data_IF_967531521211
#
_entry.id   IF_967531521211
#
_cell.length_a   1.000
_cell.length_b   1.000
_cell.length_c   1.000
_cell.angle_alpha   90.00
_cell.angle_beta   90.00
_cell.angle_gamma   90.00
#
_symmetry.space_group_name_H-M   'P 1'
#
loop_
_entity.id
_entity.type
_entity.pdbx_description
1 polymer ?
#
# COMPACT_ATOMS: atom_id res chain seq x y z
N UNK A 1 -0.85 23.86 16.62
CA UNK A 1 -0.63 23.29 15.61
C UNK A 1 -0.61 21.90 15.44
N UNK A 2 0.23 20.96 16.10
CA UNK A 2 -0.10 19.59 16.29
C UNK A 2 -1.40 19.09 16.21
N UNK A 3 -2.09 19.88 17.03
CA UNK A 3 -3.76 19.78 17.27
C UNK A 3 -4.38 19.40 15.95
N UNK A 4 -4.15 20.51 15.33
CA UNK A 4 -4.82 20.23 13.49
C UNK A 4 -4.71 18.62 12.64
N UNK A 5 -2.92 18.68 13.00
CA UNK A 5 -2.58 17.56 12.16
C UNK A 5 -2.96 16.20 12.76
N UNK A 6 -3.23 16.17 13.95
CA UNK A 6 -3.88 14.92 15.04
C UNK A 6 -5.39 14.75 14.56
N UNK A 7 -6.13 15.84 14.61
CA UNK A 7 -7.64 15.89 13.76
C UNK A 7 -7.44 15.14 12.57
N UNK A 8 -6.57 15.53 12.06
CA UNK A 8 -6.49 15.45 10.75
C UNK A 8 -6.56 14.02 10.03
N UNK A 9 -4.86 13.73 10.61
CA UNK A 9 -4.89 12.32 11.35
C UNK A 9 -6.03 11.02 11.64
N UNK A 10 -6.57 10.99 12.52
CA UNK A 10 -7.73 10.81 13.25
C UNK A 10 -8.81 10.47 12.11
N UNK A 11 -9.28 11.75 11.26
CA UNK A 11 -10.13 11.61 10.55
C UNK A 11 -10.01 10.32 9.53
N UNK A 12 -8.83 10.89 8.96
CA UNK A 12 -8.20 9.73 7.69
C UNK A 12 -8.41 8.28 8.35
N UNK A 13 -7.49 8.14 9.34
CA UNK A 13 -7.59 6.87 9.74
C UNK A 13 -9.01 6.14 10.30
N UNK A 14 -9.96 6.62 10.75
CA UNK A 14 -11.30 6.46 11.04
C UNK A 14 -12.21 6.25 9.47
N UNK A 15 -11.71 7.36 8.33
CA UNK A 15 -12.55 7.06 7.05
C UNK A 15 -11.80 5.80 6.42
N UNK A 16 -10.61 5.25 6.73
CA UNK A 16 -9.81 4.32 6.08
C UNK A 16 -10.56 3.01 6.95
N UNK A 17 -10.80 2.79 8.29
CA UNK A 17 -11.47 2.09 9.23
C UNK A 17 -12.24 2.11 8.42
N UNK A 18 -13.51 2.88 8.79
CA UNK A 18 -14.63 2.62 8.40
C UNK A 18 -15.14 1.91 6.68
N UNK A 19 -13.78 2.04 5.70
CA UNK A 19 -13.91 1.67 4.53
C UNK A 19 -13.66 0.00 4.76
N UNK A 20 -12.39 -0.40 5.27
CA UNK A 20 -11.99 -1.78 5.29
C UNK A 20 -13.21 -2.73 6.30
N UNK A 21 -13.90 -1.59 7.17
CA UNK A 21 -15.17 -2.66 7.56
C UNK A 21 -15.89 -2.74 6.85
N UNK A 22 -16.65 -1.66 6.16
CA UNK A 22 -17.11 -2.27 5.10
C UNK A 22 -16.78 -3.43 3.84
N UNK A 23 -15.66 -2.98 3.27
CA UNK A 23 -15.08 -4.13 2.70
C UNK A 23 -15.38 -5.56 3.13
N UNK A 24 -15.05 -5.62 4.74
CA UNK A 24 -14.81 -7.19 5.49
C UNK A 24 -16.84 -7.22 5.32
N UNK A 25 -17.29 -6.45 5.64
CA UNK A 25 -18.85 -6.91 5.95
C UNK A 25 -19.67 -6.97 4.32
N UNK A 26 -18.71 -6.56 3.53
CA UNK A 26 -19.61 -7.12 2.34
C UNK A 26 -18.88 -8.58 1.85
N UNK A 27 -17.83 -8.75 1.81
CA UNK A 27 -17.05 -10.02 1.85
C UNK A 27 -18.01 -10.50 2.76
N UNK A 28 -18.40 -10.94 4.14
CA UNK A 28 -19.19 -11.68 5.32
C UNK A 28 -20.35 -11.91 4.75
N UNK A 29 -20.81 -10.93 4.13
CA UNK A 29 -22.60 -11.09 3.76
C UNK A 29 -22.56 -11.45 1.98
N UNK A 30 -21.20 -11.30 1.34
CA UNK A 30 -21.34 -12.12 0.17
C UNK A 30 -21.00 -13.42 0.06
N UNK A 31 -20.38 -14.03 0.84
CA UNK A 31 -19.86 -15.15 0.99
C UNK A 31 -21.13 -16.24 0.92
N UNK A 32 -22.70 -15.94 1.57
CA UNK A 32 -23.10 -16.88 1.63
C UNK A 32 -24.39 -16.96 -0.09
N UNK A 33 -24.35 -15.91 -0.35
CA UNK A 33 -24.95 -15.65 -1.66
C UNK A 33 -24.12 -16.43 -2.82
N UNK A 34 -22.50 -16.22 -2.87
CA UNK A 34 -22.14 -17.12 -3.97
C UNK A 34 -22.18 -18.61 -3.58
N UNK A 35 -22.96 -18.81 -2.72
CA UNK A 35 -22.96 -20.30 -3.07
C UNK A 35 -24.01 -20.86 -3.92
N UNK A 36 -24.95 -20.18 -3.75
CA UNK A 36 -26.28 -20.41 -5.32
C UNK A 36 -26.12 -19.91 -6.68
N UNK A 37 -24.73 -19.28 -7.14
CA UNK A 37 -24.67 -19.18 -8.05
C UNK A 37 -24.09 -20.42 -9.56
N UNK A 38 -23.56 -20.92 -8.77
CA UNK A 38 -22.20 -22.24 -9.18
C UNK A 38 -22.69 -23.78 -8.66
N UNK A 39 -23.95 -24.03 -9.03
CA UNK A 39 -24.34 -25.46 -8.95
C UNK A 39 -23.91 -26.53 -9.61
N UNK A 40 -23.33 -26.15 -10.83
CA UNK A 40 -23.00 -27.18 -11.63
C UNK A 40 -21.46 -27.62 -11.32
N UNK A 41 -20.59 -26.99 -10.98
CA UNK A 41 -19.84 -27.75 -10.08
C UNK A 41 -19.65 -28.45 -9.00
N UNK A 42 -19.88 -29.77 -8.43
CA UNK A 42 -19.95 -30.13 -7.10
C UNK A 42 -18.66 -31.05 -7.09
N UNK A 43 -18.04 -30.63 -6.41
CA UNK A 43 -16.53 -31.05 -5.76
C UNK A 43 -16.90 -31.77 -4.88
N UNK A 44 -17.39 -33.31 -4.85
CA UNK A 44 -17.60 -34.34 -3.99
C UNK A 44 -16.53 -34.74 -3.31
N UNK A 45 -16.25 -34.76 -2.06
CA UNK A 45 -15.50 -35.69 -0.99
C UNK A 45 -15.81 -35.83 0.40
N UNK A 46 -15.35 -37.25 0.16
CA UNK A 46 -16.14 -38.01 1.33
C UNK A 46 -18.00 -38.15 1.35
N UNK A 47 -18.40 -37.75 0.13
CA UNK A 47 -19.73 -37.67 -0.10
C UNK A 47 -20.60 -36.52 0.56
N UNK A 48 -19.35 -34.93 0.14
CA UNK A 48 -20.28 -34.09 0.73
C UNK A 48 -20.50 -32.78 -0.61
N UNK A 49 -21.42 -32.92 -0.68
CA UNK A 49 -20.61 -31.52 -1.88
C UNK A 49 -20.54 -30.14 -0.78
N UNK A 50 -19.56 -29.47 -1.89
CA UNK A 50 -19.08 -28.53 -1.10
C UNK A 50 -18.95 -27.33 -2.17
N UNK A 51 -20.15 -26.10 -2.05
CA UNK A 51 -19.89 -25.17 -3.23
C UNK A 51 -19.51 -23.98 -2.53
N UNK A 52 -19.23 -23.09 -3.15
CA UNK A 52 -19.14 -21.69 -3.38
C UNK A 52 -17.49 -20.76 -2.83
N UNK A 53 -17.14 -19.53 -2.55
CA UNK A 53 -15.75 -19.08 -1.96
C UNK A 53 -15.30 -19.65 -0.53
N UNK A 54 -16.49 -20.10 0.00
CA UNK A 54 -15.98 -20.99 1.33
C UNK A 54 -15.20 -22.21 0.78
N UNK A 55 -15.50 -23.02 0.06
CA UNK A 55 -14.60 -23.86 -0.67
C UNK A 55 -12.95 -24.20 -0.44
N UNK A 56 -12.28 -22.95 -0.55
CA UNK A 56 -10.99 -22.76 -0.58
C UNK A 56 -11.08 -22.81 1.23
N UNK A 57 -11.27 -22.17 2.28
CA UNK A 57 -11.37 -22.62 3.46
C UNK A 57 -11.99 -24.02 4.29
N UNK A 58 -13.20 -24.38 3.51
CA UNK A 58 -13.87 -26.07 4.14
C UNK A 58 -13.08 -26.92 3.30
N UNK A 59 -12.26 -26.95 1.88
CA UNK A 59 -11.44 -27.61 1.58
C UNK A 59 -9.87 -27.97 2.70
N UNK A 60 -9.74 -26.55 3.17
CA UNK A 60 -9.01 -26.58 3.77
C UNK A 60 -9.14 -27.10 5.16
N UNK A 61 -10.40 -27.19 5.93
CA UNK A 61 -10.79 -28.15 7.31
C UNK A 61 -11.31 -29.43 6.79
N UNK A 62 -11.47 -29.66 5.75
CA UNK A 62 -12.14 -31.02 5.50
C UNK A 62 -10.52 -31.89 4.77
N UNK A 63 -9.85 -31.54 4.21
CA UNK A 63 -8.69 -32.57 3.72
C UNK A 63 -7.62 -33.15 5.36
N UNK A 64 -7.94 -32.71 6.20
CA UNK A 64 -6.82 -33.40 7.27
C UNK A 64 -5.47 -32.64 6.95
N UNK A 65 -5.12 -32.39 5.74
CA UNK A 65 -3.82 -31.92 5.58
C UNK A 65 -3.77 -30.33 6.45
N UNK A 66 -2.79 -30.55 7.35
CA UNK A 66 -2.03 -29.13 8.03
C UNK A 66 -2.14 -28.02 7.33
N UNK A 67 -2.94 -27.56 6.35
CA UNK A 67 -2.46 -26.22 5.54
C UNK A 67 -2.33 -25.08 6.49
N UNK A 68 -1.13 -24.89 6.62
CA UNK A 68 0.04 -23.49 6.86
C UNK A 68 -0.96 -22.60 6.03
N UNK A 69 -1.32 -21.19 6.60
CA UNK A 69 -1.48 -19.75 6.52
C UNK A 69 -0.28 -19.27 6.32
N UNK A 70 0.66 -19.01 5.71
CA UNK A 70 1.46 -18.02 6.02
C UNK A 70 1.13 -16.76 6.36
N UNK A 71 1.63 -16.11 7.23
CA UNK A 71 1.66 -14.69 7.45
C UNK A 71 2.28 -13.81 6.93
N UNK A 72 2.93 -14.19 6.40
CA UNK A 72 3.44 -13.27 4.89
C UNK A 72 2.38 -12.80 4.08
N UNK A 73 1.50 -13.49 4.07
CA UNK A 73 -0.17 -12.88 3.16
C UNK A 73 -0.85 -12.03 3.63
N UNK A 74 -0.66 -12.18 5.07
CA UNK A 74 -1.93 -11.46 5.58
C UNK A 74 -0.79 -10.30 5.90
N UNK A 75 0.28 -10.04 5.48
CA UNK A 75 1.15 -8.48 5.59
C UNK A 75 1.21 -8.11 4.31
N UNK A 76 1.12 -8.87 3.53
CA UNK A 76 0.90 -8.06 1.95
C UNK A 76 -0.27 -7.63 1.98
N UNK A 77 -1.42 -8.17 2.36
CA UNK A 77 -3.15 -7.68 2.42
C UNK A 77 -2.85 -5.96 2.76
N UNK A 78 -2.29 -6.37 4.11
CA UNK A 78 -2.02 -5.05 4.99
C UNK A 78 -1.37 -4.16 4.27
N UNK A 79 -0.03 -4.33 3.67
CA UNK A 79 0.94 -3.64 3.35
C UNK A 79 0.08 -2.67 2.36
N UNK A 80 -0.55 -3.87 1.04
CA UNK A 80 -1.48 -3.12 0.34
C UNK A 80 -2.34 -1.89 0.60
N UNK A 81 -3.07 -2.47 1.12
CA UNK A 81 -4.27 -1.46 2.18
C UNK A 81 -3.53 0.21 2.94
N UNK A 82 -2.64 -0.43 3.52
CA UNK A 82 -1.73 0.58 3.84
C UNK A 82 -0.98 1.75 2.90
N UNK A 83 -0.44 1.23 1.88
CA UNK A 83 -0.14 1.78 0.64
C UNK A 83 -1.40 2.90 -0.06
N UNK A 84 -2.46 2.21 -0.61
CA UNK A 84 -3.71 3.14 -0.84
C UNK A 84 -3.67 3.96 0.09
N UNK A 85 -4.00 4.14 1.61
CA UNK A 85 -4.15 5.37 2.05
C UNK A 85 -2.63 5.80 2.39
N UNK A 86 -1.30 5.84 2.27
CA UNK A 86 -0.74 6.34 2.05
C UNK A 86 -0.62 7.65 1.19
N UNK A 87 -1.44 6.99 -0.01
CA UNK A 87 -1.59 7.62 -1.13
C UNK A 87 -2.42 9.06 -0.80
N UNK A 88 -3.07 8.25 -0.36
CA UNK A 88 -4.36 9.26 0.39
C UNK A 88 -3.90 10.60 1.42
N UNK A 89 -3.10 9.89 1.77
CA UNK A 89 -2.46 10.49 2.73
C UNK A 89 -1.57 11.81 2.27
N UNK A 90 -1.04 11.44 1.12
CA UNK A 90 0.32 12.57 0.46
C UNK A 90 -0.63 13.68 0.01
N UNK A 91 -1.64 13.70 -0.16
CA UNK A 91 -2.17 14.98 -0.58
C UNK A 91 -2.42 16.38 0.61
N UNK A 92 -1.89 15.66 1.61
CA UNK A 92 -1.86 16.37 2.60
C UNK A 92 -1.12 17.92 2.64
N UNK A 93 -0.05 18.23 2.19
CA UNK A 93 0.72 19.24 1.63
C UNK A 93 -0.05 20.13 0.46
N UNK A 94 -1.11 19.64 -0.31
CA UNK A 94 -1.48 20.03 -1.64
C UNK A 94 -1.61 21.32 -1.34
N UNK A 95 -1.37 22.44 -2.84
CA UNK A 95 -1.61 23.52 -2.07
C UNK A 95 -3.07 24.26 -2.35
N UNK A 96 -3.51 23.32 -3.16
CA UNK A 96 -5.41 23.66 -3.03
C UNK A 96 -5.98 23.08 -1.31
N UNK A 97 -4.97 22.39 -0.50
CA UNK A 97 -5.87 22.60 0.78
C UNK A 97 -6.01 23.31 1.94
N UNK A 98 -7.56 23.48 1.80
CA UNK A 98 -7.86 25.29 2.66
C UNK A 98 -6.92 25.52 3.72
N UNK A 99 -6.87 23.80 4.38
CA UNK A 99 -6.22 24.20 5.89
C UNK A 99 -4.56 24.55 6.00
N UNK A 100 -4.21 24.68 4.86
CA UNK A 100 -2.88 25.64 4.23
C UNK A 100 -2.94 26.46 4.58
N UNK A 101 -3.96 27.66 4.49
CA UNK A 101 -4.11 28.94 4.54
C UNK A 101 -4.34 29.01 5.91
N UNK A 102 -4.30 28.70 7.36
CA UNK A 102 -4.63 28.97 8.26
C UNK A 102 -3.43 28.77 9.32
N UNK A 103 -2.48 27.83 8.38
CA UNK A 103 -1.28 27.54 8.77
C UNK A 103 0.00 28.28 8.50
N UNK A 104 -0.49 29.36 7.47
CA UNK A 104 0.53 30.71 7.18
C UNK A 104 0.08 31.82 7.85
N UNK A 105 -0.39 31.88 8.37
CA UNK A 105 -1.24 33.11 9.37
C UNK A 105 -0.71 33.14 10.63
N UNK A 106 -0.20 31.82 10.92
CA UNK A 106 0.63 31.51 12.69
C UNK A 106 1.95 31.83 12.26
N UNK A 107 2.41 32.80 13.52
CA UNK A 107 4.01 32.97 13.54
C UNK A 107 5.25 31.75 14.06
N UNK A 108 4.64 30.79 12.88
CA UNK A 108 5.53 29.32 12.60
C UNK A 108 5.80 29.13 11.44
N UNK A 109 7.44 28.46 11.32
CA UNK A 109 8.08 28.67 10.23
C UNK A 109 7.83 27.66 9.31
N UNK A 110 7.17 27.87 7.80
CA UNK A 110 6.68 26.84 7.02
C UNK A 110 7.50 25.45 7.12
N UNK A 111 8.76 25.74 7.20
CA UNK A 111 9.34 24.50 7.08
C UNK A 111 9.21 23.91 8.70
N UNK A 112 8.77 24.16 9.46
CA UNK A 112 8.71 23.46 10.84
C UNK A 112 7.16 22.59 10.91
N UNK A 113 6.28 23.78 10.18
CA UNK A 113 4.95 23.24 9.78
C UNK A 113 4.81 22.31 8.63
N UNK A 114 5.71 22.38 7.64
CA UNK A 114 5.22 20.86 6.38
C UNK A 114 6.37 19.67 7.30
N UNK A 115 7.16 19.94 8.32
CA UNK A 115 8.19 18.83 8.64
C UNK A 115 6.99 18.28 10.23
N UNK A 116 6.03 18.80 10.79
CA UNK A 116 5.12 18.25 11.40
C UNK A 116 4.66 17.63 10.80
N UNK A 117 3.77 18.47 9.48
CA UNK A 117 2.58 17.32 9.03
C UNK A 117 3.13 15.82 8.23
N UNK A 118 4.35 16.80 8.19
CA UNK A 118 4.77 15.16 7.40
C UNK A 118 5.13 14.13 8.57
N UNK A 119 5.83 14.63 9.72
CA UNK A 119 6.32 13.32 10.71
C UNK A 119 4.55 13.03 11.13
N UNK A 120 3.18 13.76 11.08
CA UNK A 120 2.41 13.12 11.95
C UNK A 120 2.16 12.06 10.86
N UNK A 121 1.56 12.51 8.99
CA UNK A 121 1.63 11.38 7.93
C UNK A 121 2.12 9.76 8.50
N UNK A 122 3.40 10.50 8.12
CA UNK A 122 4.25 8.99 8.65
C UNK A 122 3.70 7.91 9.57
N UNK A 123 3.83 8.54 10.78
CA UNK A 123 2.74 7.63 12.30
C UNK A 123 1.62 7.33 11.67
N UNK A 124 0.82 8.21 11.12
CA UNK A 124 -0.18 7.91 10.50
C UNK A 124 -0.50 6.30 9.52
N UNK A 125 0.65 6.39 8.65
CA UNK A 125 0.80 5.35 7.71
C UNK A 125 1.18 4.23 8.70
N UNK A 126 1.82 3.96 9.45
CA UNK A 126 2.05 3.31 10.32
C UNK A 126 0.84 2.25 10.98
N UNK A 127 -0.19 3.45 11.70
CA UNK A 127 -0.96 3.07 12.51
C UNK A 127 -1.84 2.52 11.22
N UNK A 128 -2.03 2.94 10.24
CA UNK A 128 -2.98 2.43 8.95
C UNK A 128 -2.77 0.90 8.79
N UNK A 129 -1.05 0.90 8.88
CA UNK A 129 -0.67 -0.77 8.83
C UNK A 129 -0.90 -1.41 9.76
N UNK A 130 -1.23 -1.44 10.75
CA UNK A 130 -1.39 -1.95 12.27
C UNK A 130 -3.35 -1.89 11.82
N UNK A 131 -3.86 -1.67 11.50
CA UNK A 131 -5.15 -1.38 11.36
C UNK A 131 -5.39 -2.21 10.13
N UNK A 132 -4.88 -2.59 9.21
CA UNK A 132 -5.02 -2.86 7.89
C UNK A 132 -4.48 -4.55 8.35
N UNK A 133 -3.46 -4.50 9.18
CA UNK A 133 -3.16 -6.36 9.53
C UNK A 133 -4.72 -6.64 10.86
N UNK A 134 -5.05 -5.79 11.36
CA UNK A 134 -6.11 -6.47 12.14
C UNK A 134 -7.63 -6.85 11.39
N UNK A 135 -7.27 -5.85 10.51
CA UNK A 135 -8.79 -6.31 8.93
C UNK A 135 -8.28 -7.82 8.37
N UNK A 136 -6.94 -7.79 7.82
CA UNK A 136 -6.67 -9.25 7.72
C UNK A 136 -6.46 -10.10 8.15
N UNK A 137 -6.32 -10.12 9.60
CA UNK A 137 -6.79 -11.43 10.41
C UNK A 137 -8.12 -11.57 11.11
N UNK A 138 -8.89 -10.90 10.60
CA UNK A 138 -10.22 -10.64 11.02
C UNK A 138 -11.40 -11.93 10.71
N UNK A 139 -11.12 -12.29 9.25
CA UNK A 139 -11.96 -13.28 8.76
C UNK A 139 -10.88 -14.78 9.20
N UNK A 140 -9.69 -14.71 9.69
CA UNK A 140 -9.24 -15.86 9.99
C UNK A 140 -9.67 -16.18 11.09
N UNK A 141 -9.48 -15.27 11.84
CA UNK A 141 -10.36 -15.12 13.38
C UNK A 141 -11.80 -15.77 13.54
N UNK A 142 -12.96 -14.92 13.07
CA UNK A 142 -14.26 -14.84 12.21
C UNK A 142 -14.16 -16.72 12.10
N UNK A 143 -13.46 -17.53 10.95
CA UNK A 143 -13.32 -18.91 10.53
C UNK A 143 -12.82 -20.27 11.66
N UNK A 144 -11.92 -19.94 12.92
CA UNK A 144 -11.83 -20.00 13.98
C UNK A 144 -10.22 -21.10 13.45
N UNK A 145 -9.50 -20.00 12.21
CA UNK A 145 -8.19 -20.82 11.89
C UNK A 145 -7.01 -20.37 12.66
N UNK A 146 -6.75 -19.54 13.40
CA UNK A 146 -6.04 -18.33 14.22
C UNK A 146 -4.89 -19.45 14.55
N UNK A 147 -5.20 -20.93 14.31
CA UNK A 147 -4.47 -21.85 15.29
C UNK A 147 -3.33 -22.31 13.68
N UNK A 148 -3.53 -21.70 12.80
CA UNK A 148 -3.10 -22.38 11.65
C UNK A 148 -2.04 -21.41 11.10
N UNK A 149 -2.02 -20.41 11.50
CA UNK A 149 -1.32 -19.35 11.14
C UNK A 149 0.48 -19.33 11.48
N UNK A 150 1.23 -19.50 10.46
CA UNK A 150 2.80 -19.60 10.27
C UNK A 150 3.55 -18.06 10.20
N UNK A 151 4.36 -18.16 11.84
CA UNK A 151 5.05 -16.89 11.23
C UNK A 151 6.50 -17.33 10.70
N UNK A 152 6.62 -16.17 9.40
CA UNK A 152 7.79 -16.50 8.73
C UNK A 152 8.86 -15.58 8.97
N UNK A 153 9.99 -15.28 8.38
CA UNK A 153 11.10 -14.25 8.42
C UNK A 153 10.45 -13.71 6.90
N UNK A 154 9.46 -14.14 6.21
CA UNK A 154 9.04 -13.33 5.27
C UNK A 154 7.94 -12.32 5.34
N UNK A 155 7.54 -12.36 6.40
CA UNK A 155 6.04 -11.63 7.07
C UNK A 155 6.93 -10.41 7.43
N UNK A 156 8.25 -10.02 7.86
CA UNK A 156 8.63 -9.13 8.66
C UNK A 156 9.42 -8.44 7.60
N UNK A 157 9.76 -9.26 6.48
CA UNK A 157 10.41 -9.04 4.83
C UNK A 157 9.76 -8.28 3.93
N UNK A 158 8.02 -8.63 3.98
CA UNK A 158 6.98 -7.95 3.53
C UNK A 158 6.25 -6.60 4.39
N UNK A 159 6.53 -6.96 5.23
CA UNK A 159 5.88 -5.71 6.14
C UNK A 159 6.91 -4.66 6.04
N UNK A 160 8.06 -4.49 6.55
CA UNK A 160 9.54 -3.72 6.03
C UNK A 160 9.35 -3.22 4.57
N UNK A 161 9.13 -3.57 3.52
CA UNK A 161 9.36 -3.76 2.01
C UNK A 161 8.15 -2.92 1.88
N UNK A 162 6.81 -3.43 2.56
CA UNK A 162 5.39 -2.56 2.03
C UNK A 162 5.42 -1.05 2.97
N UNK A 163 5.76 -1.27 3.99
CA UNK A 163 6.10 0.23 4.43
C UNK A 163 7.15 1.09 3.91
N UNK A 164 7.95 0.57 3.60
CA UNK A 164 8.90 1.57 2.31
C UNK A 164 8.12 1.73 1.07
N UNK A 165 7.12 0.97 0.70
CA UNK A 165 6.69 1.24 -0.62
C UNK A 165 5.92 2.20 -0.82
N UNK A 166 5.26 1.93 0.77
CA UNK A 166 3.92 3.60 1.31
C UNK A 166 4.36 4.39 1.48
N UNK A 167 5.80 5.06 1.90
CA UNK A 167 6.64 6.11 2.19
C UNK A 167 7.25 6.35 0.75
N UNK A 168 7.58 5.69 -0.48
CA UNK A 168 7.81 5.89 -1.54
C UNK A 168 6.78 6.56 -2.16
N UNK A 169 5.52 6.14 -2.45
CA UNK A 169 4.41 6.60 -2.83
C UNK A 169 4.15 8.20 -2.30
N UNK A 170 4.15 8.06 -0.94
CA UNK A 170 3.84 8.97 -0.26
C UNK A 170 5.05 9.97 -0.76
N UNK A 171 5.97 10.08 -0.86
CA UNK A 171 7.27 10.76 -1.17
C UNK A 171 6.68 11.70 -2.31
N UNK A 172 6.95 10.79 -3.36
CA UNK A 172 6.69 10.96 -4.61
C UNK A 172 5.44 11.92 -4.82
N UNK A 173 4.37 11.49 -4.41
CA UNK A 173 2.84 12.02 -4.35
C UNK A 173 3.02 13.38 -3.45
N UNK A 174 3.59 13.70 -2.72
CA UNK A 174 3.87 14.96 -1.72
C UNK A 174 5.06 15.95 -3.03
N UNK A 175 5.96 15.34 -3.13
CA UNK A 175 6.70 15.90 -4.24
C UNK A 175 6.30 16.71 -5.66
N UNK A 176 5.12 15.37 -5.86
CA UNK A 176 3.93 16.39 -7.18
C UNK A 176 2.96 17.21 -6.94
N UNK A 177 2.76 16.89 -5.69
CA UNK A 177 1.33 17.76 -5.35
C UNK A 177 2.28 19.47 -4.59
N UNK A 178 3.34 19.42 -4.33
CA UNK A 178 4.18 20.41 -4.06
C UNK A 178 4.24 21.58 -5.09
N UNK A 179 4.80 20.81 -6.45
CA UNK A 179 5.24 21.24 -7.64
C UNK A 179 4.37 21.69 -8.19
N UNK A 180 3.30 21.13 -8.89
CA UNK A 180 2.05 21.56 -9.41
C UNK A 180 0.56 21.98 -8.78
N UNK A 181 0.22 22.90 -9.65
CA UNK A 181 -0.63 24.17 -9.31
C UNK A 181 -2.22 23.12 -9.61
N UNK A 182 -2.46 21.58 -9.92
CA UNK A 182 -3.86 20.94 -10.00
C UNK A 182 -4.19 20.58 -9.25
N UNK A 183 -5.48 20.43 -9.06
CA UNK A 183 -6.10 20.18 -7.49
C UNK A 183 -5.33 18.38 -6.95
N UNK A 184 -5.32 18.22 -5.67
CA UNK A 184 -4.75 17.04 -5.54
C UNK A 184 -5.10 15.77 -5.97
N UNK A 185 -6.68 15.92 -6.38
CA UNK A 185 -7.36 14.42 -6.95
C UNK A 185 -6.54 14.46 -8.57
N UNK A 186 -6.47 15.18 -8.96
CA UNK A 186 -5.61 15.23 -10.48
C UNK A 186 -4.16 14.68 -10.30
N UNK A 187 -3.05 15.13 -9.54
CA UNK A 187 -2.03 14.86 -9.09
C UNK A 187 -1.68 13.64 -8.96
N UNK A 188 -2.67 13.44 -7.63
CA UNK A 188 -2.74 11.79 -7.63
C UNK A 188 -3.29 10.84 -8.63
N UNK A 189 -4.18 10.87 -8.94
CA UNK A 189 -4.43 9.78 -10.67
C UNK A 189 -3.69 9.82 -11.84
N UNK A 190 -2.84 11.30 -12.04
CA UNK A 190 -1.94 11.49 -12.79
C UNK A 190 0.04 10.54 -12.48
N UNK A 191 -0.07 10.77 -11.51
CA UNK A 191 1.18 10.27 -10.52
C UNK A 191 0.65 8.57 -10.83
N UNK A 192 -0.56 7.97 -10.54
CA UNK A 192 -0.61 6.35 -10.81
C UNK A 192 -0.47 5.93 -12.50
N UNK A 193 -1.86 6.75 -13.36
CA UNK A 193 -1.67 6.48 -14.66
C UNK A 193 0.12 6.76 -15.05
N UNK A 194 0.88 7.53 -15.08
CA UNK A 194 2.15 7.62 -15.41
C UNK A 194 3.00 6.62 -14.62
N UNK A 195 3.00 5.96 -13.71
CA UNK A 195 3.61 4.70 -13.64
C UNK A 195 3.51 3.61 -14.09
N UNK A 196 1.98 3.21 -13.74
CA UNK A 196 1.32 2.13 -14.77
C UNK A 196 1.77 2.34 -16.22
N UNK A 197 1.74 3.25 -16.92
CA UNK A 197 1.99 3.24 -18.55
C UNK A 197 2.96 3.09 -18.51
N UNK A 198 3.88 3.55 -17.75
CA UNK A 198 5.86 3.11 -17.51
C UNK A 198 6.10 1.64 -17.31
N UNK A 199 5.10 1.39 -16.34
CA UNK A 199 5.39 -0.11 -16.53
C UNK A 199 4.99 -0.91 -17.25
N UNK A 200 3.82 -0.63 -18.31
CA UNK A 200 3.70 -1.56 -19.25
C UNK A 200 4.46 -0.95 -20.33
N UNK A 201 5.02 0.02 -20.76
CA UNK A 201 6.23 0.25 -20.98
C UNK A 201 7.46 -0.36 -21.15
N UNK A 202 7.69 -1.04 -20.22
CA UNK A 202 9.13 -2.05 -19.70
C UNK A 202 9.40 -3.07 -20.87
N UNK A 203 8.15 -3.62 -21.70
CA UNK A 203 7.97 -4.72 -22.35
C UNK A 203 8.00 -4.50 -23.99
N UNK A 204 8.01 -3.29 -24.32
CA UNK A 204 8.82 -2.60 -25.77
C UNK A 204 10.28 -3.25 -25.35
N UNK A 205 10.25 -3.97 -26.72
CA UNK A 205 11.62 -4.53 -27.46
C UNK A 205 12.46 -3.08 -27.95
N UNK A 206 13.63 -2.98 -27.61
CA UNK A 206 14.09 -2.14 -27.87
C UNK A 206 14.21 -1.73 -30.09
N UNK A 207 13.92 -2.67 -30.49
CA UNK A 207 13.92 -2.71 -31.97
C UNK A 207 12.85 -1.74 -32.62
N UNK A 208 12.27 -1.38 -32.00
CA UNK A 208 10.69 -0.22 -32.21
C UNK A 208 11.14 1.02 -31.62
N UNK A 209 12.01 1.03 -30.60
CA UNK A 209 12.08 2.46 -29.87
C UNK A 209 13.65 2.92 -29.66
N UNK A 210 14.01 4.53 -30.14
CA UNK A 210 15.37 4.68 -29.81
C UNK A 210 16.03 4.80 -28.72
N UNK A 211 16.84 4.04 -28.57
CA UNK A 211 18.33 3.31 -26.97
C UNK A 211 17.39 4.56 -26.06
N UNK A 212 17.69 6.00 -26.32
CA UNK A 212 17.48 7.06 -25.10
C UNK A 212 16.37 6.72 -24.82
N UNK A 213 14.87 6.40 -25.14
CA UNK A 213 13.96 6.00 -24.49
C UNK A 213 13.75 4.68 -24.18
N UNK A 214 14.07 4.00 -24.07
CA UNK A 214 14.71 2.28 -23.63
C UNK A 214 15.16 3.17 -22.25
N UNK A 215 16.55 3.49 -22.55
CA UNK A 215 17.23 3.87 -21.07
C UNK A 215 16.10 5.05 -20.22
N UNK A 216 15.31 5.65 -20.02
CA UNK A 216 14.02 6.76 -19.57
C UNK A 216 13.79 5.90 -19.17
N UNK A 217 12.54 4.78 -19.99
CA UNK A 217 12.02 4.23 -19.23
C UNK A 217 12.43 2.90 -18.33
N UNK A 218 13.54 2.58 -18.47
CA UNK A 218 14.27 1.63 -17.32
C UNK A 218 14.65 2.47 -16.46
N UNK A 219 15.13 3.35 -16.48
CA UNK A 219 15.29 4.26 -15.46
C UNK A 219 14.35 4.81 -14.37
N UNK A 220 13.54 5.14 -15.30
CA UNK A 220 12.02 5.54 -14.18
C UNK A 220 11.36 4.32 -13.45
N UNK A 221 11.54 2.99 -14.22
CA UNK A 221 10.92 2.07 -13.77
C UNK A 221 12.11 1.44 -12.42
N UNK A 222 13.31 1.43 -12.42
CA UNK A 222 13.99 1.27 -11.20
C UNK A 222 13.07 1.73 -10.34
N UNK A 223 12.61 3.45 -9.93
CA UNK A 223 11.88 4.14 -8.48
C UNK A 223 10.44 3.87 -8.74
N UNK A 224 9.47 2.96 -9.91
CA UNK A 224 8.48 2.63 -9.92
C UNK A 224 8.01 2.18 -8.83
N UNK A 225 6.81 2.37 -8.04
CA UNK A 225 6.50 1.94 -6.87
C UNK A 225 5.50 0.32 -7.16
N UNK A 226 5.39 0.28 -8.34
CA UNK A 226 4.73 -0.93 -8.60
C UNK A 226 5.25 -1.42 -9.04
N UNK A 227 6.30 -1.38 -9.79
CA UNK A 227 7.53 -2.99 -9.71
C UNK A 227 7.98 -3.70 -8.13
N UNK A 228 8.51 -2.13 -7.64
CA UNK A 228 8.80 -2.58 -6.30
C UNK A 228 7.65 -3.17 -5.31
N UNK A 229 6.11 -2.89 -5.64
CA UNK A 229 4.86 -3.90 -5.32
C UNK A 229 5.10 -5.29 -5.32
N UNK A 230 5.76 -5.56 -6.88
CA UNK A 230 5.50 -6.65 -7.75
C UNK A 230 6.24 -7.55 -6.99
N UNK A 231 7.38 -6.97 -6.93
CA UNK A 231 9.10 -7.55 -5.98
C UNK A 231 8.53 -8.46 -4.56
N UNK A 232 7.94 -7.20 -3.36
CA UNK A 232 6.94 -7.46 -2.37
C UNK A 232 5.89 -9.02 -2.76
N UNK A 233 5.73 -8.88 -3.48
CA UNK A 233 4.43 -10.31 -3.11
C UNK A 233 5.05 -11.30 -3.91
N UNK A 234 6.89 -10.85 -4.48
CA UNK A 234 7.92 -12.47 -5.21
C UNK A 234 8.53 -12.88 -3.88
N UNK A 235 8.52 -11.83 -3.27
CA UNK A 235 9.32 -12.24 -1.96
C UNK A 235 8.28 -13.49 -0.83
N UNK A 236 7.11 -13.53 -0.92
CA UNK A 236 6.03 -14.49 -0.73
C UNK A 236 6.18 -15.83 -1.31
N UNK A 237 6.96 -16.95 -0.84
CA UNK A 237 7.57 -18.13 -1.62
C UNK A 237 8.92 -18.67 -1.33
N UNK A 238 9.54 -17.49 -1.28
CA UNK A 238 11.21 -17.59 -1.15
C UNK A 238 11.44 -17.88 0.11
N UNK A 239 12.31 -19.09 0.05
CA UNK A 239 13.01 -20.00 1.13
C UNK A 239 13.55 -18.87 2.34
N UNK A 240 13.49 -19.04 3.65
CA UNK A 240 13.32 -18.14 4.53
C UNK A 240 15.43 -17.72 4.80
N UNK A 241 16.21 -18.39 4.03
CA UNK A 241 17.28 -18.34 3.74
C UNK A 241 18.13 -16.87 2.84
N UNK A 242 17.06 -17.30 1.94
CA UNK A 242 16.70 -15.59 0.67
C UNK A 242 16.53 -14.53 0.21
N UNK A 243 15.64 -14.66 1.74
CA UNK A 243 14.54 -13.62 2.05
C UNK A 243 15.23 -11.95 2.00
N UNK A 244 16.09 -12.11 2.83
CA UNK A 244 16.95 -10.99 2.96
C UNK A 244 18.48 -11.03 2.12
N UNK A 245 18.23 -11.31 0.58
CA UNK A 245 18.98 -11.46 -0.13
C UNK A 245 19.38 -9.48 -0.50
N UNK A 246 20.73 -10.08 -1.24
CA UNK A 246 20.94 -8.36 -2.16
C UNK A 246 20.12 -8.00 -2.96
N UNK A 247 18.76 -8.61 -3.78
CA UNK A 247 17.66 -7.93 -4.61
C UNK A 247 17.21 -7.40 -3.69
N UNK A 248 16.49 -7.75 -2.53
CA UNK A 248 15.73 -7.34 -1.40
C UNK A 248 16.12 -6.09 -0.87
N UNK A 249 17.39 -6.28 -0.23
CA UNK A 249 18.25 -4.77 0.34
C UNK A 249 18.39 -3.98 -0.84
N UNK A 250 18.48 -3.72 -1.57
CA UNK A 250 18.82 -3.27 -3.28
C UNK A 250 17.06 -2.23 -3.45
N UNK A 251 15.97 -2.86 -3.07
CA UNK A 251 14.38 -2.69 -3.27
C UNK A 251 14.15 -1.82 -1.99
N UNK A 252 14.17 -2.20 -0.90
CA UNK A 252 14.53 -1.67 0.40
C UNK A 252 15.05 -0.37 0.36
N UNK A 253 16.43 -0.22 -0.27
CA UNK A 253 17.21 0.92 -0.17
C UNK A 253 16.66 1.86 -1.10
N UNK A 254 16.10 1.34 -2.59
CA UNK A 254 15.16 2.39 -3.46
C UNK A 254 14.19 2.92 -2.71
N UNK A 255 12.99 1.77 -2.46
CA UNK A 255 11.97 2.55 -1.65
C UNK A 255 12.09 3.77 -0.80
N UNK A 256 13.28 3.16 0.52
CA UNK A 256 13.26 4.57 1.28
C UNK A 256 13.95 6.01 0.93
N UNK A 257 15.11 5.36 0.04
CA UNK A 257 15.60 6.70 -0.73
C UNK A 257 14.82 7.79 -1.57
N UNK A 258 14.23 6.88 -2.26
CA UNK A 258 13.06 7.57 -3.03
C UNK A 258 12.27 8.49 -2.39
N UNK A 259 11.81 7.81 -0.70
CA UNK A 259 10.65 8.41 0.07
C UNK A 259 11.34 9.71 0.21
N UNK A 260 12.91 9.25 0.83
CA UNK A 260 13.10 10.55 1.51
C UNK A 260 13.73 12.01 0.68
N UNK A 261 13.87 11.56 -0.52
CA UNK A 261 14.50 12.70 -2.14
C UNK A 261 13.00 13.21 -2.02
N UNK A 262 11.89 12.00 -2.34
CA UNK A 262 10.21 12.93 -2.43
C UNK A 262 10.31 14.25 -0.66
N UNK A 263 10.16 13.84 0.11
CA UNK A 263 10.09 14.84 1.05
C UNK A 263 10.62 15.69 0.79
N UNK A 264 12.33 15.28 0.48
CA UNK A 264 13.26 16.89 0.68
C UNK A 264 12.90 17.74 -0.34
N UNK A 265 12.83 17.04 -1.53
CA UNK A 265 12.07 17.98 -2.85
C UNK A 265 10.57 18.92 -2.15
N UNK A 266 9.41 17.92 -1.78
CA UNK A 266 8.22 18.46 -1.03
C UNK A 266 8.86 19.93 0.08
N UNK A 267 9.73 19.63 1.02
CA UNK A 267 9.87 20.50 1.97
C UNK A 267 10.30 21.72 1.15
N UNK A 268 11.42 21.84 0.04
CA UNK A 268 12.50 22.79 -0.36
C UNK A 268 11.29 23.74 -1.30
N UNK A 269 10.64 22.92 -2.01
CA UNK A 269 9.85 23.61 -2.81
C UNK A 269 8.52 24.30 -1.96
N UNK A 270 8.47 24.08 -1.00
CA UNK A 270 7.38 24.88 0.20
C UNK A 270 8.07 25.92 0.91
N UNK A 271 9.50 25.81 0.94
CA UNK A 271 10.25 26.80 1.54
C UNK A 271 10.19 28.45 0.75
N UNK A 272 10.18 27.80 -0.50
CA UNK A 272 10.36 28.94 -1.87
C UNK A 272 9.19 29.20 -1.98
N UNK A 273 8.16 28.76 -1.87
CA UNK A 273 6.36 29.60 -2.19
C UNK A 273 6.53 30.57 -1.68
N UNK A 274 5.95 31.58 -2.45
CA UNK A 274 5.56 33.00 -1.99
C UNK A 274 4.22 32.98 -1.35
N UNK A 275 4.28 34.09 -0.52
CA UNK A 275 2.60 34.04 -0.17
C UNK A 275 1.79 34.52 -0.77
#
# INVERSE_FOLDING_TARGET
MYYFDILRAGRALKTYTIVLGSILLVMLVTTPFSRVSHSNESVTINGQSVSGALRGFVLIHQMGQTIHIPFSVLCAIAAFAGILFATGCATSLSRFNKNLHFTFTKPVSRERSTLTTIGTDALTIVAAFAIGLVFALAPIAIVGLLDRLTFDLQSLAVLVLGLGIAYMWYGIVQAATSAMRGGSGIVLGLSWAVFVVMQGLQHLSGDFVPPVFVWIIHTFNTINPFIVMNQMFETIGVADSAVFGPPYVQQLAIAYLTALVGVAIAVTLRKRMAV
#
